data_IF_377434693214
#
_entry.id   IF_377434693214
#
_cell.length_a   1.000
_cell.length_b   1.000
_cell.length_c   1.000
_cell.angle_alpha   90.00
_cell.angle_beta   90.00
_cell.angle_gamma   90.00
#
_symmetry.space_group_name_H-M   'P 1'
#
loop_
_entity.id
_entity.type
_entity.pdbx_description
1 polymer ?
#
# COMPACT_ATOMS: atom_id res chain seq x y z
N UNK A 1 40.48 39.74 -46.45
CA UNK A 1 38.98 39.42 -45.62
C UNK A 1 39.61 39.77 -44.65
N UNK A 2 38.76 41.32 -43.66
CA UNK A 2 39.80 41.26 -41.96
C UNK A 2 39.38 40.45 -41.30
N UNK A 3 40.60 39.94 -40.59
CA UNK A 3 41.12 38.84 -39.79
C UNK A 3 39.59 39.06 -38.78
N UNK A 4 39.00 39.70 -38.17
CA UNK A 4 37.66 40.19 -37.40
C UNK A 4 36.78 39.53 -38.02
N UNK A 5 36.04 39.62 -38.91
CA UNK A 5 35.03 38.93 -40.01
C UNK A 5 35.38 37.69 -40.41
N UNK A 6 36.88 37.48 -40.31
CA UNK A 6 37.27 35.62 -40.74
C UNK A 6 37.00 34.88 -39.28
N UNK A 7 37.24 35.79 -38.07
CA UNK A 7 36.87 34.84 -36.77
C UNK A 7 35.55 35.39 -36.20
N UNK A 8 34.45 35.99 -36.70
CA UNK A 8 33.00 35.91 -36.94
C UNK A 8 32.45 34.88 -37.56
N UNK A 9 33.05 34.95 -38.78
CA UNK A 9 32.56 34.04 -40.50
C UNK A 9 32.80 32.43 -39.44
N UNK A 10 33.99 32.37 -38.84
CA UNK A 10 34.07 30.65 -38.70
C UNK A 10 33.61 30.52 -37.04
N UNK A 11 33.41 31.91 -36.38
CA UNK A 11 32.33 31.13 -35.03
C UNK A 11 30.73 30.93 -35.55
N UNK A 12 30.44 31.47 -36.66
CA UNK A 12 29.21 31.94 -36.96
C UNK A 12 28.94 30.05 -37.49
N UNK A 13 30.17 29.85 -38.41
CA UNK A 13 29.76 28.61 -39.12
C UNK A 13 30.16 27.31 -37.95
N UNK A 14 30.26 27.88 -37.19
CA UNK A 14 30.83 26.50 -35.67
C UNK A 14 29.70 26.46 -34.86
N UNK A 15 29.14 27.04 -34.75
CA UNK A 15 27.76 26.91 -34.04
C UNK A 15 26.87 26.32 -34.03
N UNK A 16 26.20 25.79 -33.28
CA UNK A 16 25.25 24.53 -33.12
C UNK A 16 23.93 24.68 -32.36
N UNK A 17 23.17 25.66 -32.55
CA UNK A 17 21.88 25.93 -32.05
C UNK A 17 20.79 25.02 -31.84
N UNK A 18 20.62 24.37 -33.06
CA UNK A 18 19.51 23.04 -33.32
C UNK A 18 19.91 21.81 -31.47
N UNK A 19 18.96 20.72 -32.08
CA UNK A 19 18.66 19.95 -31.43
C UNK A 19 19.18 18.42 -32.17
N UNK A 20 19.94 17.64 -31.35
CA UNK A 20 20.53 16.64 -32.17
C UNK A 20 20.67 15.59 -31.81
N UNK A 21 20.19 14.37 -32.31
CA UNK A 21 20.18 13.21 -31.56
C UNK A 21 21.53 12.45 -31.27
N UNK A 22 21.78 12.59 -29.99
CA UNK A 22 22.73 11.48 -29.15
C UNK A 22 22.38 10.04 -28.46
N UNK A 23 23.59 9.29 -28.94
CA UNK A 23 23.61 7.91 -28.32
C UNK A 23 24.70 8.48 -26.71
N UNK A 24 23.52 7.58 -25.70
CA UNK A 24 24.42 7.59 -24.22
C UNK A 24 25.39 6.63 -24.88
N UNK A 25 26.66 6.58 -24.56
CA UNK A 25 27.92 5.98 -24.23
C UNK A 25 28.73 5.82 -22.94
N UNK A 26 28.24 6.50 -22.18
CA UNK A 26 28.65 6.71 -20.46
C UNK A 26 27.99 7.34 -19.98
N UNK A 27 27.51 6.60 -18.67
CA UNK A 27 26.19 7.54 -17.81
C UNK A 27 26.85 7.44 -16.29
N UNK A 28 28.38 7.22 -16.23
CA UNK A 28 29.43 6.64 -14.61
C UNK A 28 29.60 8.37 -14.35
N UNK A 29 28.71 9.08 -13.92
CA UNK A 29 29.09 10.52 -13.97
C UNK A 29 30.36 10.62 -12.38
N UNK A 30 30.81 10.84 -12.32
CA UNK A 30 32.11 11.12 -11.50
C UNK A 30 31.89 12.44 -10.49
N UNK A 31 30.80 13.12 -11.08
CA UNK A 31 30.49 14.64 -9.92
C UNK A 31 28.68 13.70 -9.75
N UNK A 32 28.39 12.55 -9.82
CA UNK A 32 26.99 11.94 -9.85
C UNK A 32 25.96 13.43 -9.47
N UNK A 33 26.28 13.90 -11.31
CA UNK A 33 25.16 15.18 -11.34
C UNK A 33 24.63 14.23 -12.55
N UNK A 34 24.38 13.54 -13.00
CA UNK A 34 23.65 12.79 -13.88
C UNK A 34 24.07 13.28 -15.31
N UNK A 35 24.84 13.86 -15.38
CA UNK A 35 25.99 13.73 -16.55
C UNK A 35 25.76 12.45 -17.48
N UNK A 36 26.07 12.93 -19.02
CA UNK A 36 26.08 11.79 -20.07
C UNK A 36 27.35 12.23 -20.92
N UNK A 37 27.88 11.17 -21.14
CA UNK A 37 28.93 11.30 -22.27
C UNK A 37 28.34 10.41 -23.39
N UNK A 38 28.21 11.35 -24.86
CA UNK A 38 27.61 10.84 -25.48
C UNK A 38 27.99 11.08 -27.16
N UNK A 39 27.26 10.29 -28.35
CA UNK A 39 27.64 10.15 -29.55
C UNK A 39 26.63 10.84 -30.55
N UNK A 40 27.30 12.08 -31.50
CA UNK A 40 26.34 12.74 -31.93
C UNK A 40 26.84 12.88 -33.41
N UNK A 41 26.54 11.93 -33.96
CA UNK A 41 27.05 11.38 -35.21
C UNK A 41 27.02 12.73 -36.34
N UNK A 42 26.14 13.51 -36.40
CA UNK A 42 25.50 14.52 -37.02
C UNK A 42 26.36 15.53 -37.32
N UNK A 43 26.96 15.73 -35.56
CA UNK A 43 27.86 17.42 -35.68
C UNK A 43 29.77 16.50 -35.32
N UNK A 44 29.93 15.52 -34.91
CA UNK A 44 30.97 15.15 -34.70
C UNK A 44 31.38 13.96 -35.19
N UNK A 45 30.92 13.26 -36.08
CA UNK A 45 31.07 11.72 -36.33
C UNK A 45 30.73 10.92 -35.66
N UNK A 46 30.98 9.61 -36.17
CA UNK A 46 30.58 8.49 -35.72
C UNK A 46 31.89 8.09 -34.72
N UNK A 47 33.07 8.42 -34.65
CA UNK A 47 34.10 7.87 -33.48
C UNK A 47 34.09 8.88 -32.67
N UNK A 48 33.42 10.02 -32.15
CA UNK A 48 33.87 11.12 -31.12
C UNK A 48 33.11 10.88 -30.34
N UNK A 49 33.29 11.04 -29.48
CA UNK A 49 32.17 11.70 -27.91
C UNK A 49 32.65 12.86 -27.14
N UNK A 50 31.38 13.06 -26.71
CA UNK A 50 31.07 14.32 -26.25
C UNK A 50 32.21 14.49 -25.26
N UNK A 51 32.27 15.61 -24.12
CA UNK A 51 32.13 15.78 -22.86
C UNK A 51 30.81 15.30 -21.89
N UNK A 52 31.41 15.22 -20.60
CA UNK A 52 30.31 15.03 -20.27
C UNK A 52 28.99 16.30 -20.03
N UNK A 53 27.49 15.95 -20.61
CA UNK A 53 26.91 16.85 -20.88
C UNK A 53 26.21 17.39 -19.60
N UNK A 54 25.90 17.87 -19.85
CA UNK A 54 25.19 18.67 -18.44
C UNK A 54 23.36 18.23 -18.74
N UNK A 55 22.55 17.88 -17.83
CA UNK A 55 21.05 17.28 -17.62
C UNK A 55 20.72 18.87 -17.85
N UNK A 56 19.47 18.88 -18.81
CA UNK A 56 18.45 19.64 -18.77
C UNK A 56 16.93 19.04 -18.02
N UNK A 57 17.26 18.74 -16.84
CA UNK A 57 16.17 18.20 -16.16
C UNK A 57 14.62 19.18 -15.82
N UNK A 58 13.36 18.23 -15.68
CA UNK A 58 12.56 18.60 -15.48
C UNK A 58 12.03 19.91 -14.25
N UNK A 59 12.94 19.34 -12.91
CA UNK A 59 12.65 19.64 -11.53
C UNK A 59 14.36 19.66 -11.10
N UNK A 60 14.58 19.99 -10.03
CA UNK A 60 15.90 20.65 -9.42
C UNK A 60 15.83 21.48 -9.38
N UNK A 61 17.83 21.65 -9.03
CA UNK A 61 18.77 23.03 -8.77
C UNK A 61 19.01 23.50 -8.24
N UNK A 62 18.71 23.01 -6.96
CA UNK A 62 18.97 23.31 -5.22
C UNK A 62 19.12 21.88 -4.22
N UNK A 63 19.73 21.94 -3.47
CA UNK A 63 20.28 21.04 -2.67
C UNK A 63 18.81 19.85 -2.13
N UNK A 64 19.28 18.37 -2.28
CA UNK A 64 18.17 17.80 -2.28
C UNK A 64 17.13 17.66 -2.39
N UNK A 65 16.75 18.07 -3.99
CA UNK A 65 15.30 18.32 -4.37
C UNK A 65 15.56 17.63 -6.06
N UNK A 66 14.79 17.29 -6.63
CA UNK A 66 14.56 16.92 -8.12
C UNK A 66 14.46 16.44 -8.76
N UNK A 67 13.70 15.57 -10.30
CA UNK A 67 13.82 14.71 -10.69
C UNK A 67 14.91 13.86 -11.24
N UNK A 68 15.70 12.61 -10.08
CA UNK A 68 16.93 12.03 -11.19
C UNK A 68 16.79 10.71 -11.51
N UNK A 69 16.64 10.63 -12.92
CA UNK A 69 16.82 9.57 -13.68
C UNK A 69 17.49 9.74 -15.00
N UNK A 70 18.28 9.02 -14.79
CA UNK A 70 19.57 8.88 -15.91
C UNK A 70 19.05 7.93 -16.92
N UNK A 71 18.97 8.60 -18.10
CA UNK A 71 19.16 7.17 -19.50
C UNK A 71 20.11 6.27 -19.02
N UNK A 72 19.93 5.11 -19.57
CA UNK A 72 20.97 4.24 -19.55
C UNK A 72 21.75 4.42 -21.03
N UNK A 73 22.66 3.20 -20.95
CA UNK A 73 23.50 3.29 -21.63
C UNK A 73 22.94 2.56 -23.06
N UNK A 74 23.18 3.52 -24.36
CA UNK A 74 22.25 3.28 -25.63
C UNK A 74 21.12 3.64 -25.84
N UNK A 75 20.96 4.53 -24.96
CA UNK A 75 19.61 5.11 -24.76
C UNK A 75 19.44 6.70 -26.01
N UNK A 76 18.83 6.82 -26.76
CA UNK A 76 18.78 7.63 -27.45
C UNK A 76 17.97 8.83 -26.76
N UNK A 77 18.69 10.61 -26.49
CA UNK A 77 18.63 11.66 -26.07
C UNK A 77 18.63 12.73 -26.95
N UNK A 78 17.85 13.78 -27.09
CA UNK A 78 18.32 14.79 -27.41
C UNK A 78 19.65 15.77 -26.80
N UNK A 79 20.35 16.44 -27.60
CA UNK A 79 21.70 17.21 -27.30
C UNK A 79 21.56 18.52 -27.97
N UNK A 80 22.06 19.37 -27.13
CA UNK A 80 21.88 20.55 -27.38
C UNK A 80 23.43 21.39 -27.02
N UNK A 81 23.95 23.06 -27.19
CA UNK A 81 25.23 22.65 -27.01
C UNK A 81 25.25 24.73 -26.17
N UNK A 82 25.69 24.51 -25.00
CA UNK A 82 25.13 26.10 -24.49
C UNK A 82 26.06 26.84 -25.26
N UNK A 83 25.09 27.57 -25.67
CA UNK A 83 25.16 28.93 -26.80
C UNK A 83 25.66 28.25 -28.34
N UNK A 84 25.73 27.34 -28.72
CA UNK A 84 26.11 26.89 -29.68
C UNK A 84 27.56 26.29 -29.97
N UNK A 85 27.85 26.12 -28.59
CA UNK A 85 29.09 25.74 -28.11
C UNK A 85 29.64 23.91 -28.27
N UNK A 86 29.88 23.37 -29.44
CA UNK A 86 30.13 22.21 -29.18
C UNK A 86 30.79 21.36 -28.54
N UNK A 87 31.81 21.84 -27.59
CA UNK A 87 32.70 21.30 -26.40
C UNK A 87 31.58 21.44 -24.97
N UNK A 88 29.99 22.12 -24.66
CA UNK A 88 29.54 22.32 -23.61
C UNK A 88 28.12 21.73 -24.10
N UNK A 89 27.91 20.65 -23.98
CA UNK A 89 26.66 19.43 -24.42
C UNK A 89 25.99 19.81 -23.34
N UNK A 90 24.77 20.03 -23.81
CA UNK A 90 23.83 19.41 -22.81
C UNK A 90 22.71 18.51 -23.17
N UNK A 91 22.48 17.57 -22.51
CA UNK A 91 21.10 16.67 -22.85
C UNK A 91 19.89 16.95 -22.47
N UNK A 92 19.06 16.83 -23.45
CA UNK A 92 17.62 16.87 -22.89
C UNK A 92 16.67 16.15 -23.22
N UNK A 93 15.98 15.26 -22.32
CA UNK A 93 14.86 14.30 -23.20
C UNK A 93 15.06 13.22 -23.19
N UNK A 94 14.61 12.06 -23.51
CA UNK A 94 14.63 10.89 -24.21
C UNK A 94 13.73 10.82 -25.45
N UNK A 95 14.04 9.94 -26.34
CA UNK A 95 13.26 9.43 -27.31
C UNK A 95 13.45 8.17 -27.85
N UNK A 96 11.86 7.52 -28.21
CA UNK A 96 12.51 6.47 -28.70
C UNK A 96 12.46 6.16 -29.93
N UNK A 97 13.59 5.06 -30.01
CA UNK A 97 14.16 4.27 -31.37
C UNK A 97 13.56 3.68 -32.34
N UNK A 98 12.59 2.94 -31.44
CA UNK A 98 11.49 2.28 -32.10
C UNK A 98 9.99 2.18 -31.46
N UNK A 99 9.36 1.20 -31.86
CA UNK A 99 7.86 1.47 -31.93
C UNK A 99 8.18 0.22 -29.81
N UNK A 100 8.81 -0.85 -30.51
CA UNK A 100 8.69 -1.32 -29.42
C UNK A 100 9.87 -1.16 -28.12
N UNK A 101 10.23 -0.08 -28.28
CA UNK A 101 10.94 0.85 -27.05
C UNK A 101 9.85 1.10 -25.97
N UNK A 102 8.36 2.02 -26.36
CA UNK A 102 7.68 2.55 -25.83
C UNK A 102 7.01 1.30 -24.87
N UNK A 103 6.67 1.49 -23.55
CA UNK A 103 5.99 0.56 -22.45
C UNK A 103 4.91 0.01 -23.37
N UNK A 104 4.48 -0.99 -23.40
CA UNK A 104 3.87 -1.82 -23.99
C UNK A 104 2.10 -1.35 -23.73
N UNK A 105 2.24 -1.96 -22.63
CA UNK A 105 0.73 -1.14 -21.84
C UNK A 105 -0.07 -0.05 -22.40
N UNK A 106 1.29 0.90 -21.74
CA UNK A 106 0.79 2.43 -22.45
C UNK A 106 0.51 2.83 -23.82
N UNK A 107 1.57 1.80 -24.62
CA UNK A 107 1.36 2.29 -25.95
C UNK A 107 -0.27 1.41 -26.22
N UNK A 108 -0.34 0.35 -26.39
CA UNK A 108 -1.92 -0.09 -26.38
C UNK A 108 -2.98 0.80 -26.23
N UNK A 109 -2.85 1.36 -25.00
CA UNK A 109 -4.16 1.82 -24.57
C UNK A 109 -3.45 3.46 -24.45
N UNK A 110 -3.06 4.29 -26.04
CA UNK A 110 -3.06 5.47 -26.35
C UNK A 110 -3.96 6.03 -26.82
N UNK A 111 -4.08 7.41 -25.95
CA UNK A 111 -3.70 7.72 -25.73
C UNK A 111 -3.90 8.23 -23.64
N UNK A 112 -5.31 7.33 -24.01
CA UNK A 112 -5.66 7.56 -22.30
C UNK A 112 -4.66 7.02 -21.13
N UNK A 113 -3.59 6.28 -21.19
CA UNK A 113 -2.84 5.26 -20.35
C UNK A 113 -1.55 6.77 -20.52
N UNK A 114 -1.65 7.18 -19.44
CA UNK A 114 0.07 7.13 -19.35
C UNK A 114 1.21 6.59 -17.65
N UNK A 115 2.14 6.40 -18.24
CA UNK A 115 3.00 5.20 -17.38
C UNK A 115 4.43 6.19 -17.34
N UNK A 116 4.71 6.04 -15.99
CA UNK A 116 6.46 5.62 -16.06
C UNK A 116 6.60 4.68 -15.43
N UNK A 117 7.56 3.97 -16.42
CA UNK A 117 8.03 2.36 -15.88
C UNK A 117 9.55 2.23 -15.80
N UNK A 118 10.01 2.04 -15.01
CA UNK A 118 11.77 1.67 -14.85
C UNK A 118 11.91 0.27 -15.41
N UNK A 119 13.80 0.60 -15.45
CA UNK A 119 13.86 -0.54 -16.69
C UNK A 119 14.05 -2.00 -15.81
N UNK A 120 13.34 -2.33 -14.13
CA UNK A 120 13.16 -3.48 -13.22
C UNK A 120 11.85 -3.91 -13.56
N UNK A 121 10.91 -2.90 -14.05
CA UNK A 121 9.23 -3.16 -14.30
C UNK A 121 8.61 -2.38 -13.40
N UNK A 122 9.23 -1.38 -12.66
CA UNK A 122 7.89 -0.91 -11.34
C UNK A 122 7.33 0.17 -12.47
N UNK A 123 6.30 0.52 -12.21
CA UNK A 123 5.47 1.43 -12.95
C UNK A 123 4.42 1.90 -11.87
N UNK A 124 4.17 3.53 -12.17
CA UNK A 124 3.07 4.39 -11.71
C UNK A 124 2.63 4.77 -12.74
N UNK A 125 1.42 4.42 -13.11
CA UNK A 125 -0.03 4.58 -14.14
C UNK A 125 -0.82 5.28 -13.78
N UNK A 126 -1.65 6.05 -15.07
CA UNK A 126 -2.69 6.67 -14.32
C UNK A 126 -3.43 6.07 -15.95
N UNK A 127 -4.67 5.73 -16.21
CA UNK A 127 -5.66 5.25 -17.20
C UNK A 127 -6.83 6.20 -17.13
N UNK A 128 -6.93 6.68 -18.20
CA UNK A 128 -8.47 7.73 -18.35
C UNK A 128 -9.34 7.22 -19.21
N UNK A 129 -8.94 5.85 -19.79
CA UNK A 129 -10.28 4.98 -20.16
C UNK A 129 -11.61 4.74 -19.70
N UNK A 130 -12.84 5.41 -20.35
CA UNK A 130 -13.86 5.74 -19.63
C UNK A 130 -14.62 4.42 -19.81
N UNK A 131 -14.92 4.38 -18.19
CA UNK A 131 -15.31 3.62 -17.13
C UNK A 131 -14.46 2.58 -16.65
N UNK A 132 -13.08 2.49 -17.02
CA UNK A 132 -12.23 1.49 -16.61
C UNK A 132 -10.45 2.62 -15.89
N UNK A 133 -11.14 4.09 -15.53
CA UNK A 133 -10.40 4.88 -15.23
C UNK A 133 -9.58 4.08 -14.00
N UNK A 134 -8.09 3.92 -13.66
CA UNK A 134 -7.00 3.45 -12.87
C UNK A 134 -6.10 4.51 -12.67
N UNK A 135 -5.77 4.23 -11.26
CA UNK A 135 -4.44 4.67 -11.02
C UNK A 135 -3.86 3.91 -10.07
N UNK A 136 -2.27 3.41 -10.42
CA UNK A 136 -1.90 2.09 -10.25
C UNK A 136 0.15 2.16 -9.77
N UNK A 137 0.21 1.81 -8.80
CA UNK A 137 1.36 1.65 -8.04
C UNK A 137 1.90 0.10 -8.31
N UNK A 138 3.09 -0.33 -9.25
CA UNK A 138 2.85 -1.79 -9.45
C UNK A 138 4.86 -2.04 -8.95
N UNK A 139 5.06 -3.66 -8.37
CA UNK A 139 6.28 -3.74 -8.48
C UNK A 139 6.41 -4.99 -9.05
N UNK A 140 7.34 -5.43 -9.59
CA UNK A 140 7.35 -6.48 -10.52
C UNK A 140 7.48 -7.74 -10.04
N UNK A 141 7.27 -8.08 -8.63
CA UNK A 141 6.99 -9.27 -7.78
C UNK A 141 5.61 -9.68 -7.41
N UNK A 142 4.73 -8.63 -8.21
CA UNK A 142 3.19 -8.77 -7.83
C UNK A 142 2.68 -8.43 -6.83
N UNK A 143 3.17 -7.03 -6.73
CA UNK A 143 2.71 -6.41 -5.45
C UNK A 143 2.04 -4.93 -5.74
N UNK A 144 0.84 -4.34 -5.62
CA UNK A 144 0.64 -3.15 -6.17
C UNK A 144 -0.61 -2.34 -5.00
N UNK A 145 -0.42 -1.04 -5.47
CA UNK A 145 -1.56 0.00 -4.89
C UNK A 145 -2.42 0.26 -6.32
N UNK A 146 -3.93 0.03 -6.02
CA UNK A 146 -4.92 -0.01 -6.91
C UNK A 146 -5.92 1.45 -6.77
N UNK A 147 -6.14 2.10 -7.42
CA UNK A 147 -7.57 3.04 -7.43
C UNK A 147 -8.23 2.51 -8.38
N UNK A 148 -9.57 1.97 -8.55
CA UNK A 148 -10.38 1.41 -9.97
C UNK A 148 -10.96 2.72 -10.25
N UNK A 149 -11.78 2.64 -10.77
CA UNK A 149 -12.93 3.71 -11.52
C UNK A 149 -13.86 3.98 -10.80
N UNK A 150 -14.51 2.96 -9.67
CA UNK A 150 -15.59 3.37 -8.66
C UNK A 150 -14.82 3.79 -7.36
N UNK A 151 -13.52 4.35 -7.71
CA UNK A 151 -12.36 5.18 -6.21
C UNK A 151 -12.51 3.61 -5.19
N UNK A 152 -12.52 2.47 -5.64
CA UNK A 152 -11.89 1.48 -4.44
C UNK A 152 -10.66 1.07 -4.41
N UNK A 153 -10.06 1.62 -2.88
CA UNK A 153 -8.67 1.36 -3.11
C UNK A 153 -7.85 0.38 -2.48
N UNK A 154 -7.01 -0.37 -2.97
CA UNK A 154 -6.87 -1.69 -2.86
C UNK A 154 -5.11 -2.20 -2.67
N UNK A 155 -4.63 -2.06 -1.56
CA UNK A 155 -3.21 -2.85 -1.77
C UNK A 155 -3.04 -4.20 -1.54
N UNK A 156 -2.04 -4.69 -2.38
CA UNK A 156 -2.27 -6.28 -2.93
C UNK A 156 -0.79 -6.66 -2.42
N UNK A 157 -0.20 -7.41 -1.59
CA UNK A 157 0.91 -8.35 -1.23
C UNK A 157 1.42 -9.07 -2.58
N UNK A 158 2.57 -9.45 -2.23
CA UNK A 158 3.05 -10.61 -3.52
C UNK A 158 2.76 -11.83 -3.09
N UNK A 159 1.97 -12.51 -1.94
CA UNK A 159 1.21 -13.22 -1.85
C UNK A 159 -0.08 -13.72 -1.24
N UNK A 160 -0.59 -12.27 -1.81
CA UNK A 160 -2.20 -12.37 -2.18
C UNK A 160 -3.00 -11.86 -0.66
N UNK A 161 -2.20 -11.00 -0.16
CA UNK A 161 -2.75 -10.55 1.28
C UNK A 161 -3.05 -9.60 0.64
N UNK A 162 -4.83 -8.67 1.17
CA UNK A 162 -4.97 -7.41 0.78
C UNK A 162 -5.62 -6.57 2.03
N UNK A 163 -5.23 -4.95 1.49
CA UNK A 163 -6.28 -4.63 2.03
C UNK A 163 -7.06 -3.49 1.22
N UNK A 164 -8.28 -3.39 1.31
CA UNK A 164 -9.31 -3.17 0.85
C UNK A 164 -10.41 -1.28 1.35
N UNK A 165 -10.37 -0.61 1.09
CA UNK A 165 -11.27 0.28 0.91
C UNK A 165 -12.74 0.73 0.30
N UNK A 166 -13.85 0.56 0.25
CA UNK A 166 -15.22 0.78 -0.54
C UNK A 166 -15.58 1.42 -0.53
N UNK A 167 -15.52 2.18 -0.56
CA UNK A 167 -17.10 3.64 -0.10
C UNK A 167 -18.31 2.99 -0.73
N UNK A 168 -18.50 2.46 -1.79
CA UNK A 168 -20.14 2.21 -2.84
C UNK A 168 -20.74 0.84 -1.43
N UNK A 169 -19.30 0.06 -0.99
CA UNK A 169 -19.90 -1.08 -0.13
C UNK A 169 -19.68 -0.57 1.52
N UNK A 170 -19.46 0.73 1.54
CA UNK A 170 -19.21 1.33 2.82
C UNK A 170 -18.41 0.27 3.92
N UNK A 171 -17.75 -0.41 3.62
CA UNK A 171 -16.47 -1.52 3.73
C UNK A 171 -14.82 -0.95 3.92
N UNK A 172 -14.33 -1.31 4.78
CA UNK A 172 -12.90 -1.59 4.73
C UNK A 172 -12.52 -3.23 5.36
N UNK A 173 -11.90 -4.08 4.62
CA UNK A 173 -11.62 -5.17 4.79
C UNK A 173 -10.24 -5.32 4.70
N UNK A 174 -9.65 -6.34 5.59
CA UNK A 174 -7.96 -6.41 5.16
C UNK A 174 -8.57 -8.01 5.72
N UNK A 175 -7.28 -8.80 4.98
CA UNK A 175 -7.20 -10.35 4.28
C UNK A 175 -6.18 -10.71 4.37
N UNK A 176 -5.69 -11.45 5.14
CA UNK A 176 -4.23 -12.65 4.70
C UNK A 176 -4.17 -13.62 3.93
N UNK A 177 -3.05 -14.14 3.58
CA UNK A 177 -3.61 -15.34 2.73
C UNK A 177 -3.32 -16.56 3.69
N UNK A 178 -3.52 -17.17 4.53
CA UNK A 178 -3.78 -17.89 5.64
C UNK A 178 -5.46 -18.07 5.72
N UNK A 179 -6.44 -17.16 5.00
CA UNK A 179 -7.71 -17.34 5.74
C UNK A 179 -8.39 -15.97 6.94
N UNK A 180 -7.45 -15.26 7.35
CA UNK A 180 -7.60 -14.53 8.50
C UNK A 180 -8.34 -13.26 7.77
N UNK A 181 -9.27 -12.59 8.40
CA UNK A 181 -10.14 -11.35 7.62
C UNK A 181 -10.56 -10.30 9.13
N UNK A 182 -10.15 -9.36 8.50
CA UNK A 182 -10.87 -7.91 9.55
C UNK A 182 -11.55 -7.21 8.75
N UNK A 183 -13.06 -7.17 8.95
CA UNK A 183 -13.97 -6.29 7.99
C UNK A 183 -14.46 -5.58 9.09
N UNK A 184 -14.48 -4.16 8.98
CA UNK A 184 -15.74 -3.71 9.17
C UNK A 184 -16.21 -2.80 7.92
N UNK A 185 -17.78 -2.34 8.28
CA UNK A 185 -18.88 -2.75 7.24
C UNK A 185 -20.52 -2.05 8.20
N UNK A 186 -21.09 -1.69 7.60
CA UNK A 186 -22.13 -0.92 8.26
C UNK A 186 -22.80 -1.79 8.91
N UNK A 187 -22.80 -3.30 9.00
CA UNK A 187 -23.84 -4.06 10.29
C UNK A 187 -22.67 -4.09 11.44
N UNK A 188 -21.52 -4.04 11.60
CA UNK A 188 -20.20 -3.63 12.44
C UNK A 188 -18.48 -3.89 12.10
N UNK A 189 -17.81 -4.54 12.93
CA UNK A 189 -16.67 -4.87 13.15
C UNK A 189 -16.42 -6.62 13.22
N UNK A 190 -15.92 -7.19 12.26
CA UNK A 190 -15.59 -8.42 12.09
C UNK A 190 -14.47 -8.72 12.52
N UNK A 191 -13.46 -9.70 13.32
CA UNK A 191 -12.39 -10.51 12.99
C UNK A 191 -12.63 -12.07 12.68
N UNK A 192 -12.11 -12.32 11.67
CA UNK A 192 -12.23 -14.07 12.00
C UNK A 192 -10.57 -14.23 11.44
N UNK A 193 -10.28 -15.42 12.06
CA UNK A 193 -9.48 -16.36 12.05
C UNK A 193 -9.75 -17.75 10.67
N UNK A 194 -8.93 -18.38 10.08
CA UNK A 194 -9.09 -19.60 9.24
C UNK A 194 -9.73 -21.16 10.17
N UNK A 195 -9.64 -20.77 11.52
CA UNK A 195 -9.90 -21.84 12.34
C UNK A 195 -11.58 -22.07 12.82
N UNK A 196 -12.16 -20.79 12.45
CA UNK A 196 -13.51 -20.25 12.67
C UNK A 196 -13.86 -19.58 14.07
N UNK A 197 -13.04 -19.01 14.86
CA UNK A 197 -12.69 -18.09 15.73
C UNK A 197 -12.86 -16.68 15.17
N UNK A 198 -14.03 -16.07 16.01
CA UNK A 198 -14.68 -15.11 15.40
C UNK A 198 -14.84 -14.08 16.62
N UNK A 199 -14.32 -12.53 16.18
CA UNK A 199 -15.31 -11.18 17.17
C UNK A 199 -15.55 -10.93 16.14
N UNK A 200 -17.23 -10.54 16.53
CA UNK A 200 -17.92 -9.55 15.98
C UNK A 200 -18.35 -8.51 16.91
N UNK A 201 -18.40 -7.44 16.79
CA UNK A 201 -19.15 -6.11 17.37
C UNK A 201 -20.12 -5.35 16.42
N UNK A 202 -21.16 -5.56 17.02
CA UNK A 202 -22.16 -5.44 15.80
C UNK A 202 -23.79 -4.31 16.86
N UNK A 203 -24.43 -4.37 16.45
CA UNK A 203 -25.73 -3.73 16.80
C UNK A 203 -26.41 -4.55 18.31
N UNK A 204 -25.92 -5.22 17.72
CA UNK A 204 -26.64 -6.44 19.31
C UNK A 204 -25.91 -6.79 20.72
N UNK A 205 -24.22 -6.09 20.41
CA UNK A 205 -23.39 -5.91 21.52
C UNK A 205 -21.81 -6.70 20.46
N UNK A 206 -20.90 -7.27 21.39
CA UNK A 206 -19.73 -8.25 21.22
C UNK A 206 -19.46 -9.51 21.18
N UNK A 207 -19.57 -10.21 20.22
CA UNK A 207 -19.79 -11.65 20.14
C UNK A 207 -18.08 -12.05 20.15
N UNK A 208 -18.04 -13.02 20.65
CA UNK A 208 -16.31 -13.82 20.93
C UNK A 208 -16.63 -15.35 20.58
N UNK A 209 -16.54 -16.05 19.65
CA UNK A 209 -16.49 -17.42 19.15
C UNK A 209 -15.68 -18.18 19.62
N UNK A 210 -15.24 -19.85 19.64
CA UNK A 210 -14.25 -20.01 19.51
C UNK A 210 -15.03 -21.94 18.57
N UNK A 211 -14.17 -22.03 17.84
CA UNK A 211 -14.51 -23.37 17.63
C UNK A 211 -13.78 -24.45 18.05
N UNK A 212 -12.82 -23.96 19.76
CA UNK A 212 -12.69 -24.83 20.34
C UNK A 212 -12.71 -24.76 22.03
N UNK A 213 -11.78 -23.04 22.23
CA UNK A 213 -11.65 -23.04 23.41
C UNK A 213 -11.37 -21.21 23.83
N UNK A 214 -12.18 -20.67 24.28
CA UNK A 214 -11.71 -19.14 24.89
C UNK A 214 -11.16 -19.19 26.10
N UNK A 215 -9.99 -18.97 26.38
CA UNK A 215 -9.23 -19.12 27.22
C UNK A 215 -8.83 -17.36 27.67
N UNK A 216 -9.19 -16.48 28.78
CA UNK A 216 -8.62 -15.23 29.19
C UNK A 216 -7.63 -15.81 30.33
N UNK A 217 -6.66 -15.61 30.59
CA UNK A 217 -5.85 -15.22 31.32
C UNK A 217 -5.27 -14.26 32.32
N UNK A 218 -5.21 -13.80 33.36
CA UNK A 218 -4.89 -12.54 33.96
C UNK A 218 -4.95 -12.76 35.45
N UNK A 219 -3.89 -11.86 36.12
CA UNK A 219 -4.10 -11.81 37.69
C UNK A 219 -5.41 -11.36 38.13
N UNK A 220 -6.23 -10.84 37.36
CA UNK A 220 -7.57 -10.60 37.74
C UNK A 220 -8.33 -10.86 36.22
N UNK A 221 -9.52 -10.73 36.24
CA UNK A 221 -10.40 -10.58 34.96
C UNK A 221 -11.75 -10.62 35.54
N UNK A 222 -12.21 -8.57 35.23
CA UNK A 222 -13.90 -8.52 35.72
C UNK A 222 -14.36 -8.52 34.81
N UNK A 223 -15.70 -9.53 34.93
CA UNK A 223 -16.58 -9.36 34.33
C UNK A 223 -17.82 -8.77 35.55
N UNK A 224 -17.79 -7.76 34.52
CA UNK A 224 -18.82 -6.35 35.25
C UNK A 224 -20.73 -6.51 34.96
N UNK A 225 -21.24 -5.99 35.39
CA UNK A 225 -22.58 -5.87 35.41
C UNK A 225 -23.57 -7.48 35.40
N UNK A 226 -24.93 -7.24 34.75
CA UNK A 226 -25.32 -8.39 34.72
C UNK A 226 -24.98 -9.62 33.81
N UNK A 227 -23.75 -9.52 33.06
CA UNK A 227 -22.83 -10.44 32.34
C UNK A 227 -22.54 -11.16 33.20
N UNK A 228 -21.97 -10.79 35.14
CA UNK A 228 -21.18 -11.50 35.47
C UNK A 228 -21.93 -12.12 36.81
N UNK A 229 -23.39 -12.39 37.02
CA UNK A 229 -24.11 -12.88 37.85
C UNK A 229 -24.19 -14.42 37.17
N UNK A 230 -24.26 -14.59 35.88
CA UNK A 230 -24.45 -15.90 35.61
C UNK A 230 -22.98 -17.14 36.15
N UNK A 231 -21.69 -15.84 35.96
CA UNK A 231 -20.63 -16.83 36.79
C UNK A 231 -20.46 -17.11 38.02
N UNK A 232 -21.22 -16.15 38.83
CA UNK A 232 -21.23 -15.96 40.07
C UNK A 232 -21.92 -17.18 40.57
N UNK A 233 -23.05 -17.47 39.94
CA UNK A 233 -24.31 -18.37 40.40
C UNK A 233 -23.39 -19.92 40.35
N UNK A 234 -22.75 -20.64 40.21
CA UNK A 234 -21.96 -21.46 40.39
C UNK A 234 -21.63 -21.86 41.38
N UNK A 235 -20.64 -20.73 41.87
CA UNK A 235 -20.37 -21.22 43.76
C UNK A 235 -21.35 -20.39 44.33
N UNK A 236 -22.30 -19.55 44.31
CA UNK A 236 -23.23 -19.12 45.44
C UNK A 236 -23.93 -20.62 45.66
N UNK A 237 -24.54 -21.12 43.96
CA UNK A 237 -25.79 -22.15 44.19
C UNK A 237 -24.97 -23.38 45.09
N UNK A 238 -23.02 -24.01 44.62
CA UNK A 238 -22.83 -25.01 45.20
C UNK A 238 -23.12 -24.64 46.55
N UNK A 239 -22.80 -23.54 46.97
CA UNK A 239 -22.33 -23.09 48.47
C UNK A 239 -23.94 -23.45 49.21
N UNK A 240 -25.44 -23.41 48.59
CA UNK A 240 -26.66 -23.47 48.82
C UNK A 240 -26.54 -24.62 48.52
N UNK A 241 -26.28 -25.68 47.90
CA UNK A 241 -26.60 -26.88 47.28
C UNK A 241 -26.08 -27.71 48.19
N UNK A 242 -24.27 -27.69 49.14
CA UNK A 242 -23.85 -28.28 49.76
C UNK A 242 -24.36 -27.95 51.47
N UNK A 243 -24.95 -26.73 51.72
CA UNK A 243 -25.71 -26.64 52.84
C UNK A 243 -27.04 -27.47 53.18
N UNK A 244 -27.14 -27.28 51.93
CA UNK A 244 -28.81 -27.71 52.13
C UNK A 244 -29.09 -29.13 52.90
N UNK A 245 -29.65 -29.21 54.00
CA UNK A 245 -30.16 -29.93 54.80
C UNK A 245 -31.28 -30.32 55.64
N UNK A 246 -31.49 -31.80 55.19
CA UNK A 246 -33.12 -31.96 55.96
C UNK A 246 -32.99 -32.90 57.46
N UNK A 247 -33.21 -32.29 58.10
CA UNK A 247 -32.77 -32.73 59.56
C UNK A 247 -34.06 -33.72 59.81
N UNK A 248 -33.71 -34.65 60.73
CA UNK A 248 -34.51 -35.97 61.15
C UNK A 248 -34.67 -36.16 62.85
N UNK A 249 -35.68 -36.40 63.22
CA UNK A 249 -35.53 -36.98 64.60
C UNK A 249 -34.82 -38.09 64.95
N UNK A 250 -35.31 -39.12 64.53
CA UNK A 250 -34.79 -40.30 64.58
C UNK A 250 -34.41 -41.05 63.08
N UNK A 251 -33.07 -41.93 62.68
CA UNK A 251 -33.08 -43.16 61.80
C UNK A 251 -34.10 -43.81 61.10
N UNK A 252 -34.41 -43.53 60.18
CA UNK A 252 -35.94 -43.70 59.35
C UNK A 252 -37.31 -42.59 59.71
N UNK A 253 -37.10 -41.89 60.42
CA UNK A 253 -38.35 -40.91 60.05
C UNK A 253 -38.28 -40.03 58.94
N UNK A 254 -39.93 -39.43 58.94
CA UNK A 254 -39.90 -38.52 57.87
C UNK A 254 -38.50 -37.18 58.17
N UNK A 255 -38.07 -36.56 56.91
CA UNK A 255 -37.57 -35.74 57.32
C UNK A 255 -37.84 -34.80 57.18
N UNK A 256 -37.57 -33.55 57.63
CA UNK A 256 -38.51 -31.99 57.90
C UNK A 256 -38.50 -31.10 56.48
N UNK A 257 -39.52 -30.15 56.94
CA UNK A 257 -39.06 -28.80 55.20
C UNK A 257 -37.42 -28.91 55.58
N UNK A 258 -37.50 -27.96 54.42
CA UNK A 258 -35.67 -27.90 54.14
C UNK A 258 -35.30 -26.22 55.70
N UNK A 259 -34.13 -26.23 55.89
CA UNK A 259 -33.91 -25.16 56.61
C UNK A 259 -33.28 -24.43 55.87
N UNK A 260 -34.02 -22.97 55.51
CA UNK A 260 -33.24 -21.72 54.75
C UNK A 260 -32.17 -21.10 55.87
N UNK A 261 -31.35 -21.13 54.72
CA UNK A 261 -29.45 -20.70 55.85
C UNK A 261 -29.23 -19.46 54.57
N UNK A 262 -29.22 -18.26 55.70
CA UNK A 262 -28.26 -16.84 54.53
C UNK A 262 -29.73 -15.96 54.02
N UNK A 263 -29.82 -14.78 54.07
CA UNK A 263 -30.29 -14.16 53.55
C UNK A 263 -30.26 -13.77 51.94
N UNK A 264 -31.81 -14.97 51.54
CA UNK A 264 -32.11 -14.65 50.02
C UNK A 264 -31.35 -13.37 48.72
N UNK A 265 -30.48 -12.45 49.59
CA UNK A 265 -29.69 -11.10 49.19
C UNK A 265 -29.31 -10.66 47.91
N UNK A 266 -29.60 -11.61 47.01
CA UNK A 266 -28.77 -11.81 45.59
C UNK A 266 -29.59 -12.76 44.26
N UNK A 267 -30.27 -13.61 45.18
CA UNK A 267 -31.05 -13.97 44.12
C UNK A 267 -32.15 -13.24 43.19
N UNK A 268 -31.95 -12.85 42.29
CA UNK A 268 -33.18 -11.87 41.37
C UNK A 268 -34.40 -12.41 41.75
N UNK A 269 -34.89 -11.49 41.84
CA UNK A 269 -36.82 -11.35 42.14
C UNK A 269 -37.37 -11.40 41.43
N UNK A 270 -37.04 -11.90 40.32
CA UNK A 270 -37.89 -11.52 38.92
C UNK A 270 -39.17 -13.03 38.87
N UNK A 271 -39.59 -13.55 39.99
CA UNK A 271 -40.93 -14.79 39.68
C UNK A 271 -41.46 -14.55 41.07
N UNK A 272 -42.14 -13.07 41.99
CA UNK A 272 -43.30 -13.27 42.70
C UNK A 272 -44.13 -12.20 41.96
N UNK A 273 -44.79 -12.10 41.06
CA UNK A 273 -46.42 -11.63 40.88
C UNK A 273 -47.41 -12.21 40.48
N UNK A 274 -48.23 -13.30 41.20
CA UNK A 274 -49.60 -13.50 40.48
C UNK A 274 -50.79 -12.72 41.28
#
# INVERSE_FOLDING_TARGET
MDPQIQQLVTRAQEQYFGKYRGLVVDNQDPENRARLMLRVPSIMGSDVVTHWAEPCLPFGGLADQGLFMVPEIGAQVWVEFEAGNVNKPIWTGTLWQQSSDVPSEAAERSPDMRQLKTPSGHILSFDDTSGEEEIRLYHPADSELKIDAEGVVRLTDAAGATLVLNASGSSVELSDSNGNTLVMEASGTTVTDSNGNRIVMEGGGVKVTSSAVVTIEGSMVNVGGLGGEPLIKGVSFLSLFATHMHTTTLPGTPTSPPIPQGEFSTLSSTCMVK
#
